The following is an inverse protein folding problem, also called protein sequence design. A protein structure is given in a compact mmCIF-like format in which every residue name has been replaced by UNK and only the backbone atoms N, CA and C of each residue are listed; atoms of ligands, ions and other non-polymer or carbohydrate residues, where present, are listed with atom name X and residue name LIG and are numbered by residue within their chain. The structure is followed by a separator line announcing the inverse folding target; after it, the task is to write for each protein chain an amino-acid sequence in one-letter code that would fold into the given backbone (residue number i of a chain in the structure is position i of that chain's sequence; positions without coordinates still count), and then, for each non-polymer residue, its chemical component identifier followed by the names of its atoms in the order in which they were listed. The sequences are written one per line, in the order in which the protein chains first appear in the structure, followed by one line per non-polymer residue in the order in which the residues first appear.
data_IF_405018880441
#
_entry.id   IF_405018880441
#
_cell.length_a   1.000
_cell.length_b   1.000
_cell.length_c   1.000
_cell.angle_alpha   90.00
_cell.angle_beta   90.00
_cell.angle_gamma   90.00
#
_symmetry.space_group_name_H-M   'P 1'
#
loop_
_entity.id
_entity.type
_entity.pdbx_description
1 polymer ?
#
# COMPACT_ATOMS: atom_id res chain seq x y z
N UNK A 1 11.86 6.44 0.76
CA UNK A 1 11.65 5.26 -0.22
C UNK A 1 10.71 4.71 -0.39
N UNK A 2 10.05 4.41 -1.25
CA UNK A 2 9.09 3.73 -1.56
C UNK A 2 8.93 2.43 -2.15
N UNK A 3 8.09 1.45 -2.14
CA UNK A 3 8.62 0.28 -2.92
C UNK A 3 6.76 -0.07 -3.98
N UNK A 4 7.17 -0.64 -5.04
CA UNK A 4 6.14 -0.61 -5.88
C UNK A 4 5.64 1.08 -6.06
N UNK A 5 7.08 2.09 -6.42
CA UNK A 5 7.09 3.23 -6.85
C UNK A 5 6.57 3.65 -7.89
N UNK A 6 6.43 2.80 -8.73
CA UNK A 6 6.56 2.90 -10.66
C UNK A 6 5.28 3.30 -10.82
N UNK A 7 4.12 3.24 -9.94
CA UNK A 7 2.61 2.93 -10.37
C UNK A 7 1.49 3.48 -9.28
N UNK A 8 0.57 3.88 -9.75
CA UNK A 8 -0.75 3.70 -8.74
C UNK A 8 -0.26 4.58 -7.33
N UNK A 9 -0.52 4.33 -6.33
CA UNK A 9 -0.39 4.58 -5.01
C UNK A 9 0.79 4.97 -4.60
N UNK A 10 2.02 4.15 -5.12
CA UNK A 10 3.51 4.83 -5.25
C UNK A 10 3.66 5.58 -5.45
N UNK A 11 3.29 5.88 -6.92
CA UNK A 11 3.58 6.69 -7.38
C UNK A 11 3.34 8.40 -7.21
N UNK A 12 2.36 8.13 -6.67
CA UNK A 12 1.52 9.34 -6.31
C UNK A 12 1.94 9.99 -5.11
N UNK A 13 2.50 8.98 -4.03
CA UNK A 13 3.15 9.12 -3.12
C UNK A 13 4.47 9.93 -3.26
N UNK A 14 5.35 9.17 -4.25
CA UNK A 14 6.39 9.91 -4.55
C UNK A 14 6.60 11.43 -4.88
N UNK A 15 4.89 11.40 -6.20
CA UNK A 15 4.76 12.57 -6.57
C UNK A 15 4.35 13.75 -5.10
N UNK A 16 3.43 13.32 -3.89
CA UNK A 16 3.69 14.13 -3.13
C UNK A 16 4.58 14.51 -2.46
N UNK A 17 5.43 13.51 -1.90
CA UNK A 17 6.48 13.60 -0.84
C UNK A 17 7.56 14.51 -1.50
N UNK A 18 7.54 14.30 -2.91
CA UNK A 18 8.93 15.26 -3.56
C UNK A 18 8.39 16.85 -3.51
N UNK A 19 6.71 17.07 -3.91
CA UNK A 19 6.52 18.08 -3.98
C UNK A 19 6.45 19.21 -2.38
N UNK A 20 6.82 18.05 -0.93
CA UNK A 20 7.17 18.57 -0.32
C UNK A 20 8.45 18.96 0.49
N UNK A 21 9.51 18.51 -0.63
CA UNK A 21 10.99 18.91 -0.74
C UNK A 21 11.87 17.95 -0.14
N UNK A 22 10.87 16.27 -0.42
CA UNK A 22 11.47 15.41 0.02
C UNK A 22 12.50 14.41 -1.11
N UNK A 23 14.00 13.66 -1.41
CA UNK A 23 14.95 12.95 -2.28
C UNK A 23 13.81 11.62 -2.02
N UNK A 24 13.67 11.05 -3.12
CA UNK A 24 12.53 9.89 -3.06
C UNK A 24 13.53 8.82 -3.57
N UNK A 25 13.55 7.39 -3.23
CA UNK A 25 14.24 6.57 -3.89
C UNK A 25 12.79 5.37 -4.02
N UNK A 26 12.63 5.50 -5.68
CA UNK A 26 11.52 4.49 -6.28
C UNK A 26 12.46 3.30 -6.18
N UNK A 27 11.71 2.75 -5.68
CA UNK A 27 11.91 1.33 -5.71
C UNK A 27 10.99 -0.04 -6.72
N UNK A 28 11.43 -0.51 -7.35
CA UNK A 28 10.31 -1.65 -7.61
C UNK A 28 11.05 -2.48 -8.71
N UNK A 29 9.95 -3.63 -9.43
CA UNK A 29 10.52 -4.35 -10.22
C UNK A 29 10.13 -4.63 -11.60
N UNK A 30 9.04 -3.11 -11.98
CA UNK A 30 9.52 -2.71 -13.40
C UNK A 30 10.33 -1.77 -13.72
N UNK A 31 11.55 -2.54 -14.39
CA UNK A 31 12.56 -1.80 -14.88
C UNK A 31 12.70 -1.02 -16.07
N UNK A 32 11.87 -1.33 -16.70
CA UNK A 32 11.14 -0.51 -18.00
C UNK A 32 10.42 1.40 -17.54
N UNK A 33 9.31 0.93 -16.80
CA UNK A 33 8.69 2.05 -16.42
C UNK A 33 9.31 2.69 -15.04
N UNK A 34 10.10 1.91 -14.00
CA UNK A 34 10.54 3.23 -13.09
C UNK A 34 11.44 4.05 -13.07
N UNK A 35 12.46 3.52 -14.09
CA UNK A 35 13.52 5.15 -14.75
C UNK A 35 12.78 6.12 -15.57
N UNK A 36 11.55 5.85 -15.75
CA UNK A 36 10.68 6.80 -16.77
C UNK A 36 9.80 7.31 -15.36
N UNK A 37 9.60 7.15 -14.64
CA UNK A 37 8.73 7.88 -13.63
C UNK A 37 9.58 8.33 -12.96
N UNK A 38 10.53 8.03 -12.27
CA UNK A 38 12.16 8.93 -11.81
C UNK A 38 12.44 10.03 -12.86
N UNK A 39 12.42 9.97 -13.83
CA UNK A 39 12.84 11.06 -14.82
C UNK A 39 11.41 12.16 -15.12
N UNK A 40 10.34 11.48 -15.10
CA UNK A 40 9.05 12.71 -14.98
C UNK A 40 8.65 13.27 -13.61
N UNK A 41 9.35 12.40 -12.09
CA UNK A 41 9.49 13.12 -11.38
C UNK A 41 10.28 13.87 -11.06
N UNK A 42 11.39 14.03 -11.80
CA UNK A 42 12.52 15.02 -11.41
C UNK A 42 13.47 14.57 -10.96
N UNK A 43 14.56 15.60 -10.77
CA UNK A 43 16.40 15.29 -9.99
C UNK A 43 16.04 14.65 -8.35
N UNK A 44 14.68 15.07 -7.99
CA UNK A 44 14.63 14.17 -6.58
C UNK A 44 13.75 13.09 -6.48
N UNK A 45 14.03 12.46 -7.48
CA UNK A 45 13.60 11.17 -7.63
C UNK A 45 14.66 10.55 -8.69
N UNK A 46 15.24 9.10 -7.67
CA UNK A 46 16.03 7.85 -8.41
C UNK A 46 15.64 6.54 -8.15
N UNK A 47 15.45 5.98 -9.09
CA UNK A 47 15.20 4.91 -9.29
C UNK A 47 16.20 3.55 -8.91
N UNK A 48 15.53 2.52 -7.95
CA UNK A 48 16.29 0.92 -7.76
C UNK A 48 15.42 -0.04 -8.58
N UNK A 49 15.67 -0.81 -8.93
CA UNK A 49 15.19 -2.24 -9.36
C UNK A 49 15.18 -3.36 -8.08
N UNK A 50 14.19 -3.51 -7.67
CA UNK A 50 13.79 -4.27 -6.23
C UNK A 50 12.65 -5.05 -6.51
N UNK A 51 12.63 -6.05 -6.25
CA UNK A 51 11.86 -7.43 -6.34
C UNK A 51 12.15 -7.83 -4.56
N UNK A 52 10.93 -6.90 -3.92
CA UNK A 52 10.52 -6.90 -3.02
C UNK A 52 10.43 -8.44 -2.18
N UNK A 53 10.22 -8.93 -2.83
CA UNK A 53 10.67 -10.89 -2.22
C UNK A 53 11.45 -11.98 -2.04
N UNK A 54 12.87 -10.77 -2.57
CA UNK A 54 14.08 -11.22 -2.36
C UNK A 54 15.01 -10.36 -1.26
N UNK A 55 14.76 -10.63 -0.42
CA UNK A 55 15.36 -9.24 0.77
C UNK A 55 16.61 -8.59 0.82
N UNK A 56 18.02 -9.88 -0.18
CA UNK A 56 18.81 -9.00 -0.59
C UNK A 56 18.78 -7.54 -1.27
N UNK A 57 17.26 -7.68 -2.53
CA UNK A 57 17.33 -6.34 -3.27
C UNK A 57 17.03 -5.29 -2.22
N UNK A 58 16.28 -5.60 -1.53
CA UNK A 58 15.38 -4.92 -0.16
C UNK A 58 16.62 -3.86 0.79
N UNK A 59 17.70 -4.63 1.05
CA UNK A 59 18.69 -4.27 1.76
C UNK A 59 19.65 -3.37 1.18
N UNK A 60 19.66 -3.68 -0.43
CA UNK A 60 20.58 -2.87 -1.11
C UNK A 60 20.10 -1.82 -1.68
N UNK A 61 18.75 -1.30 -2.22
CA UNK A 61 17.57 -0.17 -1.83
C UNK A 61 17.94 0.76 -1.02
N UNK A 62 17.70 0.39 0.66
CA UNK A 62 17.94 0.98 1.24
C UNK A 62 19.50 1.28 1.47
N UNK A 63 20.71 0.29 1.35
CA UNK A 63 22.05 0.80 1.26
C UNK A 63 22.24 2.09 0.30
N UNK A 64 21.72 1.74 -0.89
CA UNK A 64 22.06 3.03 -2.11
C UNK A 64 20.91 4.00 -1.66
N UNK A 65 19.91 4.22 -0.57
CA UNK A 65 19.45 5.64 0.37
C UNK A 65 19.91 6.17 0.85
N UNK A 66 21.33 5.13 1.73
CA UNK A 66 21.87 5.11 2.62
C UNK A 66 23.38 6.15 1.98
N UNK A 67 23.83 5.62 0.54
CA UNK A 67 24.74 6.09 0.27
C UNK A 67 24.31 7.80 -0.84
N UNK A 68 23.59 7.72 -1.09
CA UNK A 68 23.24 8.71 -1.97
C UNK A 68 22.37 9.91 -1.28
N UNK A 69 21.71 9.74 0.44
CA UNK A 69 21.60 10.75 1.21
C UNK A 69 22.33 10.99 2.27
N UNK A 70 22.97 9.67 2.88
CA UNK A 70 23.42 9.88 3.92
C UNK A 70 22.41 8.85 5.88
N UNK A 71 21.08 9.48 5.07
CA UNK A 71 19.90 8.59 5.90
C UNK A 71 19.05 8.14 5.06
N UNK A 72 17.90 7.54 5.99
CA UNK A 72 16.75 7.28 5.56
C UNK A 72 15.63 7.62 6.58
N UNK A 73 14.87 8.86 6.64
CA UNK A 73 13.69 9.15 6.99
C UNK A 73 12.45 8.83 7.29
N UNK A 74 11.83 8.01 5.75
CA UNK A 74 10.96 7.95 5.54
C UNK A 74 10.67 6.33 4.98
N UNK A 75 10.13 5.11 5.35
CA UNK A 75 9.91 3.86 4.52
C UNK A 75 8.75 3.93 4.15
N UNK A 76 8.47 3.54 3.19
CA UNK A 76 6.88 3.48 2.72
C UNK A 76 6.86 1.91 1.85
N UNK A 77 6.72 0.82 2.98
CA UNK A 77 6.30 -0.33 2.26
C UNK A 77 5.03 -0.63 1.71
N UNK A 78 5.03 -0.01 0.37
CA UNK A 78 3.65 0.05 -0.87
C UNK A 78 3.59 -1.21 -1.81
N UNK A 79 4.74 -1.62 -2.35
CA UNK A 79 4.57 -2.28 -2.99
C UNK A 79 3.57 -4.27 -2.65
N UNK A 80 3.04 -4.24 -3.73
CA UNK A 80 2.03 -5.14 -3.46
C UNK A 80 1.37 -6.13 -4.51
N UNK A 81 0.69 -6.89 -4.60
CA UNK A 81 0.18 -7.43 -5.48
C UNK A 81 -1.32 -8.23 -5.12
N UNK A 82 -2.52 -8.40 -6.16
CA UNK A 82 -3.58 -8.62 -5.73
C UNK A 82 -3.74 -10.37 -6.15
N UNK A 83 -2.41 -10.96 -6.67
CA UNK A 83 -2.90 -12.67 -6.99
C UNK A 83 -3.95 -12.34 -8.43
N UNK A 84 -4.39 -13.96 -8.72
CA UNK A 84 -5.41 -14.18 -9.72
C UNK A 84 -6.85 -13.45 -9.84
N UNK A 85 -6.96 -12.46 -10.63
CA UNK A 85 -8.19 -12.05 -10.25
C UNK A 85 -9.58 -12.42 -10.46
N UNK A 86 -9.47 -14.20 -10.80
CA UNK A 86 -10.84 -14.82 -10.61
C UNK A 86 -10.18 -16.04 -9.55
N UNK A 87 -10.16 -15.82 -8.52
CA UNK A 87 -9.57 -17.03 -7.48
C UNK A 87 -10.80 -18.11 -7.29
N UNK A 88 -9.96 -18.99 -7.68
CA UNK A 88 -10.37 -20.52 -6.74
C UNK A 88 -11.63 -20.27 -5.69
N UNK A 89 -12.23 -21.19 -5.64
CA UNK A 89 -12.95 -21.53 -3.94
C UNK A 89 -11.96 -22.10 -3.14
N UNK A 90 -12.20 -21.55 -1.78
CA UNK A 90 -10.56 -22.27 -0.65
C UNK A 90 -10.35 -23.46 -1.04
N UNK A 91 -10.87 -24.63 -1.00
CA UNK A 91 -10.90 -25.58 -1.32
C UNK A 91 -9.99 -26.12 -2.36
N UNK A 92 -10.03 -25.15 -3.38
CA UNK A 92 -8.90 -25.60 -4.38
C UNK A 92 -8.25 -24.57 -4.71
N UNK A 93 -7.34 -23.80 -3.41
CA UNK A 93 -6.74 -22.68 -3.73
C UNK A 93 -5.31 -23.56 -3.84
N UNK A 94 -4.19 -22.73 -5.14
CA UNK A 94 -3.56 -22.78 -5.18
C UNK A 94 -1.83 -22.12 -4.01
N UNK A 95 -1.85 -23.39 -3.65
CA UNK A 95 -0.47 -22.78 -2.40
C UNK A 95 0.16 -21.99 -3.14
N UNK A 96 0.88 -22.22 -4.38
CA UNK A 96 2.21 -21.70 -4.55
C UNK A 96 1.65 -20.39 -5.00
N UNK A 97 0.76 -20.16 -5.76
CA UNK A 97 0.15 -18.60 -5.65
C UNK A 97 -0.03 -17.81 -4.51
N UNK A 98 -0.36 -18.77 -3.13
CA UNK A 98 -0.84 -18.26 -2.00
C UNK A 98 0.90 -17.45 -1.10
N UNK A 99 1.72 -18.47 -1.30
CA UNK A 99 2.84 -18.33 -1.07
C UNK A 99 4.05 -17.20 -1.80
N UNK A 100 3.45 -16.76 -3.66
CA UNK A 100 3.84 -15.86 -4.18
C UNK A 100 3.32 -14.27 -3.61
N UNK A 101 2.07 -14.52 -3.68
CA UNK A 101 1.19 -13.16 -2.74
C UNK A 101 1.52 -12.65 -1.15
N UNK A 102 1.73 -13.76 -0.62
CA UNK A 102 2.35 -13.68 0.84
C UNK A 102 3.67 -13.37 0.56
N UNK A 103 4.60 -13.78 -0.23
CA UNK A 103 5.85 -13.38 -0.43
C UNK A 103 6.36 -11.87 -0.76
N UNK A 104 5.42 -11.58 -1.49
CA UNK A 104 5.54 -10.40 -1.63
C UNK A 104 4.94 -9.24 -0.79
N UNK A 105 3.93 -9.27 -0.43
CA UNK A 105 2.73 -8.67 0.44
C UNK A 105 3.10 -8.49 1.69
N UNK A 106 3.54 -9.67 2.09
CA UNK A 106 3.85 -9.77 3.88
C UNK A 106 5.40 -9.97 4.08
N UNK A 107 5.88 -10.96 3.46
CA UNK A 107 7.79 -11.13 3.38
C UNK A 107 8.07 -9.83 3.06
N UNK A 108 8.03 -9.07 1.70
CA UNK A 108 8.28 -7.84 1.31
C UNK A 108 8.40 -6.66 2.13
N UNK A 109 7.21 -6.65 2.43
CA UNK A 109 7.12 -5.55 3.84
C UNK A 109 7.72 -5.52 5.16
N UNK A 110 7.77 -6.94 5.46
CA UNK A 110 9.09 -7.40 6.85
C UNK A 110 10.30 -7.05 6.65
N UNK A 111 10.59 -7.41 4.91
CA UNK A 111 12.41 -7.27 4.34
C UNK A 111 12.54 -5.30 4.50
N UNK A 112 11.37 -4.35 4.10
CA UNK A 112 11.31 -3.55 4.25
C UNK A 112 11.34 -3.12 5.65
N UNK A 113 10.71 -3.55 6.67
CA UNK A 113 10.53 -2.58 8.24
C UNK A 113 11.84 -3.09 8.74
N UNK A 114 12.49 -4.28 8.47
CA UNK A 114 13.83 -4.94 9.03
C UNK A 114 14.82 -3.60 8.39
N UNK A 115 15.28 -3.64 7.35
CA UNK A 115 16.14 -2.67 7.02
C UNK A 115 16.21 -1.46 6.98
N UNK A 116 14.55 -0.74 7.07
CA UNK A 116 14.48 0.81 7.68
C UNK A 116 14.80 0.49 8.91
N UNK A 117 14.23 -0.29 9.86
CA UNK A 117 14.81 -0.45 11.51
C UNK A 117 16.28 -0.14 11.70
N UNK A 118 17.02 -1.11 10.90
CA UNK A 118 18.45 -1.21 10.68
C UNK A 118 19.42 -0.13 11.09
N UNK A 119 18.48 1.03 9.87
CA UNK A 119 19.32 2.21 9.93
C UNK A 119 18.62 3.43 10.64
N UNK A 120 17.35 3.57 11.07
CA UNK A 120 16.44 4.07 11.48
C UNK A 120 16.76 3.90 13.20
N UNK A 121 17.33 2.80 13.47
CA UNK A 121 17.34 2.76 15.51
C UNK A 121 18.42 3.75 15.80
N UNK A 122 19.81 3.44 15.16
CA UNK A 122 21.03 3.85 15.40
C UNK A 122 20.80 5.84 15.40
N UNK A 123 19.66 5.99 14.41
CA UNK A 123 20.13 8.00 14.26
C UNK A 123 18.96 8.29 15.67
N UNK A 124 17.50 6.76 15.79
CA UNK A 124 16.76 7.75 16.86
C UNK A 124 15.72 8.13 16.26
N UNK A 125 15.54 8.09 15.32
CA UNK A 125 14.31 8.83 14.38
C UNK A 125 14.13 7.93 13.06
N UNK A 126 12.59 8.19 12.66
CA UNK A 126 12.15 7.41 11.22
C UNK A 126 11.10 7.24 11.64
N UNK A 127 9.84 7.06 10.18
CA UNK A 127 8.82 7.18 10.11
C UNK A 127 8.50 5.90 8.78
N UNK A 128 8.13 4.76 9.36
CA UNK A 128 7.69 2.91 8.37
C UNK A 128 6.32 3.31 8.05
N UNK A 129 5.84 2.93 7.21
CA UNK A 129 4.48 3.12 6.42
C UNK A 129 4.52 1.65 5.93
N UNK A 130 2.80 0.78 6.23
CA UNK A 130 2.49 -0.05 5.11
C UNK A 130 1.18 0.17 4.25
N UNK A 131 1.70 -0.52 2.76
CA UNK A 131 0.00 -0.25 2.74
C UNK A 131 -0.85 -1.30 3.31
N UNK A 132 -1.89 -1.65 4.03
CA UNK A 132 -2.51 -2.43 4.02
C UNK A 132 -3.80 -2.24 3.14
N UNK A 133 -5.03 -2.75 3.69
CA UNK A 133 -6.90 -2.35 2.42
C UNK A 133 -7.62 -2.57 3.50
N UNK A 134 -8.73 -2.12 2.96
CA UNK A 134 -10.23 -2.57 3.47
C UNK A 134 -10.23 -3.78 3.37
N UNK A 135 -9.74 -4.85 2.51
CA UNK A 135 -9.96 -6.03 2.40
C UNK A 135 -8.54 -7.14 2.97
N UNK A 136 -8.58 -6.26 4.86
CA UNK A 136 -7.43 -6.68 5.82
C UNK A 136 -8.70 -6.28 6.96
N UNK A 137 -9.73 -5.52 6.67
CA UNK A 137 -10.73 -5.34 7.64
C UNK A 137 -11.76 -6.01 7.86
N UNK A 138 -12.51 -6.41 6.44
CA UNK A 138 -13.48 -7.20 6.28
C UNK A 138 -13.37 -8.56 5.29
N UNK A 139 -14.19 -9.39 5.26
CA UNK A 139 -13.62 -10.61 4.86
C UNK A 139 -15.30 -10.37 2.93
N UNK A 140 -14.35 -10.79 2.46
CA UNK A 140 -15.12 -10.63 0.76
C UNK A 140 -15.17 -9.97 0.03
N UNK A 141 -13.91 -9.04 0.54
CA UNK A 141 -13.50 -7.92 -0.55
C UNK A 141 -12.32 -8.16 -1.37
N UNK A 142 -11.93 -9.30 -1.37
CA UNK A 142 -11.05 -9.30 -2.50
C UNK A 142 -10.32 -11.15 -2.71
N UNK A 143 -9.46 -11.63 -3.26
CA UNK A 143 -9.47 -12.88 -3.63
C UNK A 143 -8.70 -13.27 -2.38
N UNK A 144 -8.53 -15.30 -1.55
CA UNK A 144 -8.08 -15.45 0.00
C UNK A 144 -6.70 -14.99 0.15
N UNK A 145 -5.76 -15.25 -0.84
CA UNK A 145 -4.36 -15.00 -0.97
C UNK A 145 -3.76 -13.11 -0.54
N UNK A 146 -4.81 -12.50 -1.26
CA UNK A 146 -4.78 -11.16 -0.71
C UNK A 146 -5.17 -10.28 0.14
N UNK A 147 -6.48 -10.73 0.48
CA UNK A 147 -7.22 -10.28 1.86
C UNK A 147 -6.53 -10.76 3.28
N UNK A 148 -5.86 -12.23 2.93
CA UNK A 148 -5.20 -12.27 4.60
C UNK A 148 -3.72 -12.08 4.28
N UNK A 149 -3.15 -11.53 3.76
CA UNK A 149 -2.09 -10.32 3.28
C UNK A 149 -2.04 -9.60 3.53
N UNK A 150 -3.80 -8.61 3.54
CA UNK A 150 -3.76 -7.43 3.83
C UNK A 150 -4.45 -7.17 5.23
N UNK A 151 -5.20 -8.35 5.90
CA UNK A 151 -5.44 -8.75 7.55
C UNK A 151 -3.60 -8.70 8.20
N UNK A 152 -2.60 -8.91 7.64
CA UNK A 152 -1.53 -9.38 8.42
C UNK A 152 -0.96 -8.02 8.44
N UNK A 153 -0.96 -7.21 7.67
CA UNK A 153 -0.40 -5.60 7.80
C UNK A 153 -0.43 -4.82 9.38
N UNK A 154 -1.82 -4.81 9.44
CA UNK A 154 -2.25 -4.01 10.62
C UNK A 154 -1.35 -5.04 11.80
N UNK A 155 -1.41 -6.03 12.17
CA UNK A 155 -1.23 -6.82 12.81
C UNK A 155 0.48 -7.05 13.17
N UNK A 156 1.04 -7.08 12.05
CA UNK A 156 2.10 -6.54 11.90
C UNK A 156 2.97 -5.27 12.33
N UNK A 157 2.07 -4.25 11.88
CA UNK A 157 2.43 -2.98 12.98
C UNK A 157 2.22 -2.99 14.01
N UNK A 158 1.22 -3.60 14.33
CA UNK A 158 1.04 -3.49 16.12
C UNK A 158 1.81 -4.18 16.80
N UNK A 159 2.48 -5.65 16.51
CA UNK A 159 3.59 -6.24 16.54
C UNK A 159 5.07 -5.50 16.94
N UNK A 160 5.39 -4.96 16.43
CA UNK A 160 6.57 -4.01 15.84
C UNK A 160 6.79 -3.16 16.34
N UNK A 161 5.40 -1.76 16.54
CA UNK A 161 5.34 -0.58 17.35
C UNK A 161 6.14 -0.42 18.30
N UNK A 162 5.97 -1.48 19.97
CA UNK A 162 6.03 -1.20 20.68
C UNK A 162 7.65 -1.52 20.78
N UNK A 163 8.51 -2.05 19.29
CA UNK A 163 9.57 -2.18 20.05
C UNK A 163 10.52 -0.85 19.52
N UNK A 164 10.34 -1.00 17.63
CA UNK A 164 10.31 0.64 17.18
C UNK A 164 10.37 2.15 18.16
N UNK A 165 9.00 1.91 18.80
CA UNK A 165 8.43 3.16 19.78
C UNK A 165 9.83 3.83 20.89
N UNK A 166 10.63 2.49 20.57
CA UNK A 166 11.47 2.97 22.15
C UNK A 166 13.07 3.73 21.77
N UNK A 167 12.99 3.47 20.11
CA UNK A 167 14.19 4.10 19.66
C UNK A 167 13.74 5.57 18.55
N UNK A 168 12.64 6.02 19.10
CA UNK A 168 12.05 7.13 18.84
C UNK A 168 11.25 7.02 17.16
N UNK A 169 11.06 5.39 16.70
CA UNK A 169 10.76 5.39 15.16
C UNK A 169 9.36 4.94 15.49
N UNK A 170 8.66 5.59 14.45
CA UNK A 170 7.24 4.97 14.41
C UNK A 170 6.89 4.28 13.34
N UNK A 171 5.66 3.60 12.81
CA UNK A 171 5.80 2.21 12.36
C UNK A 171 4.08 2.68 12.17
N UNK A 172 3.32 2.86 11.28
CA UNK A 172 2.10 3.11 10.55
C UNK A 172 1.30 2.22 9.44
N UNK A 173 0.07 2.10 9.27
CA UNK A 173 -0.25 1.73 7.98
C UNK A 173 -1.82 2.06 7.68
N UNK A 174 -2.18 2.15 6.16
CA UNK A 174 -3.30 2.53 5.62
C UNK A 174 -3.86 1.74 4.93
N UNK A 175 -5.22 1.31 5.27
CA UNK A 175 -6.36 1.22 4.50
C UNK A 175 -6.91 1.90 3.30
N UNK A 176 -6.21 1.76 2.34
CA UNK A 176 -7.36 2.05 1.40
C UNK A 176 -8.69 1.17 0.63
N UNK A 177 -9.55 2.36 0.55
CA UNK A 177 -10.84 1.72 -0.50
C UNK A 177 -10.75 1.40 -1.57
N UNK A 178 -11.25 0.60 -2.33
CA UNK A 178 -10.61 0.25 -3.71
C UNK A 178 -10.77 1.49 -4.99
N UNK A 179 -9.56 2.50 -5.23
CA UNK A 179 -9.01 3.20 -6.32
C UNK A 179 -8.74 2.91 -7.65
N UNK A 180 -9.24 3.19 -8.81
CA UNK A 180 -8.95 2.68 -10.05
C UNK A 180 -7.18 3.21 -10.47
N UNK A 181 -6.57 2.47 -9.73
CA UNK A 181 -5.03 1.95 -9.78
C UNK A 181 -4.83 1.20 -11.42
N UNK A 182 -3.45 0.98 -12.09
CA UNK A 182 -3.30 0.15 -12.94
C UNK A 182 -3.91 -1.12 -12.62
N UNK A 183 -3.29 -2.04 -11.59
CA UNK A 183 -3.74 -3.15 -10.91
C UNK A 183 -5.17 -3.25 -10.59
N UNK A 184 -6.06 -2.48 -10.18
CA UNK A 184 -7.25 -2.76 -10.44
C UNK A 184 -7.86 -2.73 -11.55
N UNK A 185 -7.80 -1.99 -12.62
CA UNK A 185 -8.39 -1.59 -13.87
C UNK A 185 -8.51 -3.47 -14.79
N UNK A 186 -6.56 -3.79 -14.22
CA UNK A 186 -6.17 -4.76 -15.16
C UNK A 186 -7.26 -5.82 -14.66
N UNK A 187 -7.21 -5.99 -13.19
CA UNK A 187 -7.85 -6.96 -12.37
C UNK A 187 -9.47 -7.16 -12.92
N UNK A 188 -10.19 -5.92 -12.86
CA UNK A 188 -11.70 -6.09 -13.32
C UNK A 188 -11.62 -6.18 -14.54
N UNK A 189 -11.11 -5.84 -15.88
CA UNK A 189 -10.70 -5.59 -16.81
C UNK A 189 -11.08 -7.66 -17.13
N UNK A 190 -10.82 -8.41 -15.89
CA UNK A 190 -11.45 -10.34 -16.34
C UNK A 190 -12.25 -10.40 -16.12
N UNK A 191 -13.46 -9.44 -14.88
CA UNK A 191 -14.77 -9.82 -15.09
C UNK A 191 -15.72 -8.85 -15.98
N UNK A 192 -15.08 -7.63 -16.67
CA UNK A 192 -15.72 -6.98 -17.51
C UNK A 192 -15.59 -6.97 -18.53
N UNK A 193 -15.29 -8.24 -19.71
CA UNK A 193 -14.54 -8.10 -20.77
C UNK A 193 -15.37 -7.40 -22.09
N UNK A 194 -14.15 -6.55 -22.30
CA UNK A 194 -14.86 -5.13 -23.21
C UNK A 194 -15.24 -4.05 -22.44
N UNK A 195 -15.34 -3.98 -21.30
CA UNK A 195 -15.20 -2.40 -20.57
C UNK A 195 -14.29 -1.60 -21.08
N UNK A 196 -14.25 -0.05 -21.06
CA UNK A 196 -13.34 0.13 -21.16
C UNK A 196 -12.59 0.83 -19.66
N UNK A 197 -11.44 1.57 -19.86
CA UNK A 197 -10.58 1.91 -18.47
C UNK A 197 -11.56 2.72 -17.93
N UNK A 198 -11.83 4.08 -18.19
CA UNK A 198 -13.61 4.50 -18.16
C UNK A 198 -14.59 3.77 -17.37
N UNK A 199 -15.07 3.54 -17.94
CA UNK A 199 -16.26 2.16 -17.31
C UNK A 199 -15.89 1.56 -16.40
N UNK A 200 -14.31 1.21 -15.93
CA UNK A 200 -14.15 0.09 -14.87
C UNK A 200 -13.79 1.72 -13.49
N UNK A 201 -13.21 2.42 -14.26
CA UNK A 201 -13.08 3.90 -13.06
C UNK A 201 -14.47 4.05 -12.71
N UNK A 202 -15.88 4.17 -13.04
CA UNK A 202 -16.88 4.32 -12.61
C UNK A 202 -17.79 3.32 -11.80
N UNK A 203 -17.24 2.17 -12.44
CA UNK A 203 -17.57 1.03 -11.38
C UNK A 203 -16.99 1.01 -9.65
N UNK A 204 -15.87 1.14 -10.29
CA UNK A 204 -14.82 1.03 -8.64
C UNK A 204 -15.18 2.60 -7.85
N UNK A 205 -15.44 3.44 -8.50
CA UNK A 205 -15.81 5.13 -7.62
C UNK A 205 -17.31 5.10 -7.39
N UNK A 206 -18.03 3.89 -8.00
CA UNK A 206 -19.41 3.58 -7.60
C UNK A 206 -19.17 2.92 -6.51
N UNK A 207 -18.44 2.11 -5.99
CA UNK A 207 -18.72 1.34 -4.60
C UNK A 207 -18.60 2.40 -3.40
N UNK A 208 -18.25 3.68 -3.77
CA UNK A 208 -17.93 4.85 -2.55
C UNK A 208 -18.80 4.62 -1.53
N UNK A 209 -19.28 4.74 -0.25
CA UNK A 209 -20.17 5.09 0.02
C UNK A 209 -20.15 6.61 0.30
N UNK A 210 -19.15 7.23 0.97
CA UNK A 210 -19.07 8.94 0.90
C UNK A 210 -19.84 9.79 -0.27
N UNK A 211 -20.98 10.27 -0.41
CA UNK A 211 -21.50 10.84 -1.54
C UNK A 211 -20.94 12.31 -1.57
N UNK A 212 -20.95 12.39 -3.30
CA UNK A 212 -20.30 14.11 -3.78
C UNK A 212 -19.09 13.76 -3.90
N UNK A 213 -18.20 12.70 -3.54
CA UNK A 213 -17.02 12.44 -3.66
C UNK A 213 -16.22 11.52 -4.57
N UNK A 214 -14.85 11.30 -4.32
CA UNK A 214 -14.49 9.76 -5.07
C UNK A 214 -13.43 9.77 -4.44
N UNK A 215 -12.79 8.94 -3.93
CA UNK A 215 -10.93 8.59 -3.54
C UNK A 215 -10.42 8.29 -4.61
N UNK A 216 -9.41 9.20 -4.20
CA UNK A 216 -8.41 9.20 -5.72
C UNK A 216 -6.79 8.87 -4.59
N UNK A 217 -5.96 8.63 -5.91
CA UNK A 217 -4.65 7.79 -5.19
C UNK A 217 -3.92 9.28 -4.38
N UNK A 218 -4.63 10.34 -4.52
CA UNK A 218 -3.65 11.96 -4.22
C UNK A 218 -4.32 11.28 -2.47
N UNK A 219 -5.47 10.89 -2.21
CA UNK A 219 -6.46 10.95 -1.15
C UNK A 219 -4.96 10.12 -0.29
N UNK A 220 -4.73 8.88 -0.93
CA UNK A 220 -3.52 7.97 0.09
C UNK A 220 -2.41 8.42 -0.09
N UNK A 221 -2.32 9.39 -0.85
CA UNK A 221 -0.85 9.85 -1.34
C UNK A 221 -0.51 11.16 0.09
N UNK A 222 -1.65 11.89 0.19
CA UNK A 222 -2.02 12.63 1.31
C UNK A 222 -2.12 12.23 2.95
N UNK A 223 -2.62 11.12 2.95
CA UNK A 223 -2.45 10.32 4.31
C UNK A 223 -1.39 9.43 4.25
N UNK A 224 -0.57 8.98 3.44
CA UNK A 224 1.10 8.64 3.76
C UNK A 224 1.94 9.96 3.76
N UNK A 225 1.94 11.20 3.12
CA UNK A 225 2.43 12.55 3.72
C UNK A 225 2.16 12.73 5.33
N UNK A 226 0.86 12.71 5.62
CA UNK A 226 0.61 13.00 7.35
C UNK A 226 1.24 12.23 8.09
N UNK A 227 0.97 10.56 7.66
CA UNK A 227 1.77 9.57 8.71
C UNK A 227 3.16 9.71 8.71
N UNK A 228 3.67 10.41 7.41
CA UNK A 228 5.50 10.29 7.66
C UNK A 228 5.89 11.53 8.27
N UNK A 229 5.25 12.83 8.08
CA UNK A 229 5.39 14.02 9.00
C UNK A 229 5.60 14.21 10.43
N UNK A 230 6.24 15.08 10.36
CA UNK A 230 6.13 15.54 12.41
C UNK A 230 5.01 16.01 12.99
N UNK A 231 3.50 15.89 11.60
CA UNK A 231 2.47 16.44 12.20
C UNK A 231 1.54 14.73 12.71
N UNK A 232 2.37 13.91 12.26
CA UNK A 232 2.00 12.40 13.28
C UNK A 232 2.73 12.17 13.88
N UNK A 233 3.97 12.71 14.69
CA UNK A 233 4.90 12.59 15.49
C UNK A 233 4.66 12.00 16.71
N UNK A 234 3.27 12.12 17.22
CA UNK A 234 2.86 11.00 18.24
C UNK A 234 1.80 9.87 17.71
N UNK A 235 1.73 9.65 16.46
CA UNK A 235 0.99 8.16 16.01
C UNK A 235 2.01 7.44 15.61
N UNK A 236 1.72 6.10 16.06
CA UNK A 236 2.58 4.44 16.41
C UNK A 236 1.56 3.70 16.23
N UNK A 237 2.04 2.39 15.88
CA UNK A 237 1.22 1.33 15.71
C UNK A 237 -0.74 1.15 15.06
N UNK A 238 -0.89 2.51 14.53
CA UNK A 238 -2.00 3.00 13.99
C UNK A 238 -1.99 2.54 12.62
N UNK A 239 -3.46 2.48 12.32
CA UNK A 239 -4.34 2.09 10.79
C UNK A 239 -5.22 3.39 10.71
N UNK A 240 -4.72 3.36 9.63
CA UNK A 240 -5.09 4.44 9.09
C UNK A 240 -6.01 3.86 7.96
N UNK A 241 -7.73 4.07 8.46
CA UNK A 241 -8.51 3.95 6.81
C UNK A 241 -8.73 4.69 6.44
N UNK A 242 -8.74 4.86 4.80
CA UNK A 242 -9.32 5.64 3.91
C UNK A 242 -10.32 4.85 2.84
N UNK A 243 -11.48 5.16 3.14
CA UNK A 243 -12.67 4.46 2.75
C UNK A 243 -13.66 5.28 2.52
N UNK A 244 -13.69 6.23 3.03
CA UNK A 244 -15.05 7.05 3.10
C UNK A 244 -16.51 6.41 3.44
N UNK A 245 -16.00 5.56 4.65
CA UNK A 245 -16.88 5.13 5.90
C UNK A 245 -16.92 3.58 5.67
N UNK A 246 -16.74 2.99 4.39
CA UNK A 246 -17.19 1.83 3.83
C UNK A 246 -16.65 0.87 5.19
N UNK A 247 -15.68 0.57 5.52
CA UNK A 247 -15.63 -0.14 6.92
C UNK A 247 -16.69 0.04 8.41
N UNK A 248 -16.96 1.63 8.26
CA UNK A 248 -17.33 2.03 9.66
C UNK A 248 -18.93 1.15 9.78
N UNK A 249 -19.28 0.95 9.45
CA UNK A 249 -21.02 0.83 9.55
C UNK A 249 -21.89 -0.13 8.66
N UNK A 250 -23.18 -0.73 8.53
CA UNK A 250 -23.75 -1.83 7.98
C UNK A 250 -25.26 -0.88 8.28
N UNK A 251 -25.96 -0.30 7.05
CA UNK A 251 -27.21 0.29 7.46
C UNK A 251 -28.60 -1.10 7.71
N UNK A 252 -29.33 -1.38 8.52
CA UNK A 252 -30.04 -2.04 8.57
C UNK A 252 -31.29 -1.73 7.46
N UNK A 253 -31.71 -2.27 6.47
CA UNK A 253 -32.85 -2.06 5.81
C UNK A 253 -34.04 -2.87 6.29
N UNK A 254 -34.96 -2.17 6.68
CA UNK A 254 -36.05 -3.02 7.32
C UNK A 254 -37.19 -2.70 6.24
N UNK A 255 -37.49 -4.09 5.49
CA UNK A 255 -38.50 -4.24 4.53
C UNK A 255 -39.65 -3.60 5.31
N UNK A 256 -40.68 -3.27 4.05
CA UNK A 256 -42.08 -3.00 4.32
C UNK A 256 -42.58 -4.42 4.35
N UNK A 257 -43.69 -4.73 5.48
CA UNK A 257 -44.65 -5.60 5.31
C UNK A 257 -45.10 -6.38 4.31
N UNK A 258 -45.07 -5.15 3.15
CA UNK A 258 -45.49 -6.41 1.69
C UNK A 258 -44.35 -6.63 0.96
N UNK A 259 -42.92 -6.40 1.36
CA UNK A 259 -41.99 -6.64 0.74
C UNK A 259 -41.83 -7.90 1.44
N UNK A 260 -42.01 -8.67 2.88
CA UNK A 260 -41.57 -9.81 3.00
C UNK A 260 -42.99 -11.30 2.65
N UNK A 261 -42.23 -11.71 2.03
CA UNK A 261 -43.12 -12.86 1.32
C UNK A 261 -42.25 -14.59 2.04
#
# INVERSE_FOLDING_TARGET
MITGGASGLGRAAASEFIQHGAQVIIADVDSQQGPQVAKVLGPEAQFVCCDVSVEAQVAEAVDTAMASHGKLDIMFNNAGIAGKAIPPGIADLDLAEFDRVMGVNVRGAIAGIKHAARVMIPVGSGSILCTASISGLMGGLGPHPYSISKFAIPGIVKAISYELCQYGVRINCISPSPIPTPQVVSQLSMFYPGATQEQIAKIVNGLGELKGTKCEESDIAHAALYLASDEAKYVTGHNLVVDGGFTCFKALGFPSPDQVV
#
